data_IF_394024208451
#
_entry.id   IF_394024208451
#
_cell.length_a   1.000
_cell.length_b   1.000
_cell.length_c   1.000
_cell.angle_alpha   90.00
_cell.angle_beta   90.00
_cell.angle_gamma   90.00
#
_symmetry.space_group_name_H-M   'P 1'
#
loop_
_entity.id
_entity.type
_entity.pdbx_description
1 polymer ?
#
# COMPACT_ATOMS: atom_id res chain seq x y z
N UNK A 1 -4.80 -33.31 17.83
CA UNK A 1 -4.04 -32.40 18.25
C UNK A 1 -3.25 -32.72 16.87
N UNK A 2 -2.56 -31.96 15.99
CA UNK A 2 -2.15 -32.72 14.33
C UNK A 2 -1.06 -31.71 14.54
N UNK A 3 -0.27 -32.53 13.69
CA UNK A 3 1.08 -31.82 13.58
C UNK A 3 1.76 -31.33 12.19
N UNK A 4 1.98 -30.06 12.66
CA UNK A 4 2.25 -29.24 11.05
C UNK A 4 3.43 -29.63 9.46
N UNK A 5 3.13 -30.42 8.80
CA UNK A 5 3.76 -30.94 8.00
C UNK A 5 5.24 -29.84 7.66
N UNK A 6 5.55 -28.25 8.10
CA UNK A 6 6.13 -27.94 7.71
C UNK A 6 7.46 -27.38 8.45
N UNK A 7 6.60 -27.24 9.85
CA UNK A 7 7.64 -27.01 11.14
C UNK A 7 7.34 -27.84 12.56
N UNK A 8 6.44 -28.80 12.09
CA UNK A 8 6.41 -29.99 13.06
C UNK A 8 6.00 -29.68 14.32
N UNK A 9 5.33 -28.11 13.99
CA UNK A 9 4.83 -27.53 15.60
C UNK A 9 3.07 -29.09 15.53
N UNK A 10 2.96 -28.90 16.88
CA UNK A 10 1.45 -29.74 17.43
C UNK A 10 0.14 -28.24 17.63
N UNK A 11 -0.77 -28.41 17.03
CA UNK A 11 -1.95 -27.40 17.03
C UNK A 11 -3.25 -28.41 16.93
N UNK A 12 -4.31 -28.16 17.14
CA UNK A 12 -5.51 -27.94 16.97
C UNK A 12 -6.12 -28.10 15.68
N UNK A 13 -5.78 -27.25 14.72
CA UNK A 13 -6.14 -27.83 13.32
C UNK A 13 -4.98 -27.36 12.43
N UNK A 14 -5.41 -28.24 10.97
CA UNK A 14 -4.58 -28.02 10.21
C UNK A 14 -5.16 -27.18 8.85
N UNK A 15 -4.70 -26.59 8.11
CA UNK A 15 -5.06 -26.15 7.11
C UNK A 15 -4.23 -26.62 5.79
N UNK A 16 -4.65 -27.54 4.72
CA UNK A 16 -3.98 -28.08 3.97
C UNK A 16 -2.83 -28.91 4.47
N UNK A 17 -2.65 -29.40 5.54
CA UNK A 17 -1.59 -30.19 6.21
C UNK A 17 -0.73 -29.26 7.21
N UNK A 18 -0.54 -27.89 6.91
CA UNK A 18 0.51 -27.00 7.16
C UNK A 18 -0.71 -26.05 8.79
N UNK A 19 0.13 -25.73 9.60
CA UNK A 19 -0.12 -24.72 10.75
C UNK A 19 -1.19 -23.35 10.29
N UNK A 20 -2.07 -22.61 10.57
CA UNK A 20 -2.10 -20.88 10.37
C UNK A 20 -0.63 -19.98 9.87
N UNK A 21 0.36 -20.07 10.74
CA UNK A 21 1.89 -19.46 10.33
C UNK A 21 2.24 -19.91 9.02
N UNK A 22 2.29 -20.99 9.04
CA UNK A 22 2.99 -21.85 7.94
C UNK A 22 2.31 -21.80 6.12
N UNK A 23 0.43 -21.76 6.85
CA UNK A 23 -0.40 -21.71 5.41
C UNK A 23 -0.08 -20.21 5.01
N UNK A 24 0.02 -19.14 5.90
CA UNK A 24 -0.21 -17.45 5.36
C UNK A 24 0.81 -17.53 4.71
N UNK A 25 2.05 -17.78 5.14
CA UNK A 25 3.22 -17.67 4.65
C UNK A 25 3.07 -18.10 3.34
N UNK A 26 2.75 -19.42 3.31
CA UNK A 26 2.67 -20.07 2.12
C UNK A 26 1.54 -19.37 0.86
N UNK A 27 0.83 -19.09 1.60
CA UNK A 27 -0.32 -17.98 0.51
C UNK A 27 0.43 -16.88 -0.07
N UNK A 28 1.35 -16.09 1.38
CA UNK A 28 1.52 -15.00 0.94
C UNK A 28 2.41 -15.20 -0.02
N UNK A 29 3.45 -15.90 -0.36
CA UNK A 29 4.77 -16.62 -1.40
C UNK A 29 4.17 -17.10 -2.63
N UNK A 30 2.82 -17.63 -3.13
CA UNK A 30 1.85 -17.95 -3.93
C UNK A 30 2.47 -16.88 -5.29
N UNK A 31 3.17 -17.52 -6.16
CA UNK A 31 3.21 -16.66 -7.56
C UNK A 31 1.64 -16.12 -7.98
N UNK A 32 1.76 -15.04 -8.68
CA UNK A 32 1.01 -14.66 -9.64
C UNK A 32 1.41 -14.85 -11.11
N UNK A 33 0.16 -15.60 -11.99
CA UNK A 33 0.65 -15.90 -13.24
C UNK A 33 0.79 -14.46 -14.47
N UNK A 34 1.83 -14.55 -15.14
CA UNK A 34 2.04 -14.07 -16.07
C UNK A 34 0.90 -13.84 -17.22
N UNK A 35 0.54 -12.00 -16.98
CA UNK A 35 -0.75 -11.84 -18.05
C UNK A 35 -1.52 -11.67 -17.49
N UNK A 36 -1.79 -12.30 -15.55
CA UNK A 36 -2.85 -12.36 -14.59
C UNK A 36 -3.39 -10.87 -14.24
N UNK A 37 -4.53 -10.53 -14.36
CA UNK A 37 -5.33 -9.73 -14.30
C UNK A 37 -6.05 -9.63 -12.85
N UNK A 38 -6.42 -8.90 -12.33
CA UNK A 38 -7.57 -8.61 -10.84
C UNK A 38 -8.89 -9.44 -11.25
N UNK A 39 -9.51 -10.31 -10.68
CA UNK A 39 -10.34 -10.90 -11.02
C UNK A 39 -11.63 -10.18 -10.86
N UNK A 40 -11.57 -8.77 -9.84
CA UNK A 40 -12.62 -7.97 -9.79
C UNK A 40 -12.33 -6.53 -10.29
N UNK A 41 -11.55 -6.05 -10.72
CA UNK A 41 -10.87 -4.62 -11.22
C UNK A 41 -10.03 -4.73 -12.00
N UNK A 42 -10.04 -3.80 -13.33
CA UNK A 42 -9.05 -3.66 -14.75
C UNK A 42 -7.55 -3.88 -14.33
N UNK A 43 -6.98 -3.91 -12.57
CA UNK A 43 -5.65 -3.95 -12.58
C UNK A 43 -4.91 -5.32 -13.08
N UNK A 44 -3.58 -5.04 -13.72
CA UNK A 44 -2.80 -5.94 -14.07
C UNK A 44 -1.42 -5.55 -14.09
N UNK A 45 -1.10 -4.77 -13.29
CA UNK A 45 0.36 -4.67 -12.75
C UNK A 45 0.49 -5.77 -12.11
N UNK A 46 1.52 -6.92 -12.43
CA UNK A 46 2.18 -8.02 -11.22
C UNK A 46 2.40 -7.78 -9.82
N UNK A 47 2.72 -6.89 -9.79
CA UNK A 47 3.41 -6.74 -8.68
C UNK A 47 2.22 -5.71 -7.22
N UNK A 48 1.51 -5.68 -7.78
CA UNK A 48 0.19 -5.23 -6.89
C UNK A 48 -1.16 -6.36 -7.19
N UNK A 49 -0.73 -7.59 -7.75
CA UNK A 49 -1.29 -8.78 -7.52
C UNK A 49 -0.89 -9.83 -6.52
N UNK A 50 -1.88 -10.33 -5.84
CA UNK A 50 -1.87 -11.41 -5.33
C UNK A 50 -2.46 -12.55 -5.37
N UNK A 51 -2.41 -13.87 -5.23
CA UNK A 51 -3.23 -14.99 -5.56
C UNK A 51 -3.89 -15.43 -4.42
N UNK A 52 -5.51 -14.98 -4.38
CA UNK A 52 -6.50 -15.36 -2.87
C UNK A 52 -7.24 -16.47 -3.20
N UNK A 53 -7.59 -17.36 -2.19
CA UNK A 53 -8.70 -18.23 -2.12
C UNK A 53 -9.86 -18.15 -2.46
N UNK A 54 -10.77 -18.37 -3.26
CA UNK A 54 -12.10 -17.53 -3.17
C UNK A 54 -12.66 -18.90 -3.65
N UNK A 55 -13.87 -19.07 -3.21
CA UNK A 55 -15.09 -20.32 -3.75
C UNK A 55 -14.37 -22.19 -4.53
N UNK A 56 -12.76 -22.39 -2.76
CA UNK A 56 -12.69 -23.22 -3.29
C UNK A 56 -11.08 -23.77 -4.45
N UNK A 57 -11.34 -22.04 -5.44
CA UNK A 57 -10.50 -22.18 -6.16
C UNK A 57 -8.79 -20.72 -5.48
N UNK A 58 -8.20 -20.91 -6.59
CA UNK A 58 -7.13 -19.88 -6.75
C UNK A 58 -7.37 -18.79 -7.65
N UNK A 59 -7.86 -17.44 -7.35
CA UNK A 59 -7.11 -16.39 -8.19
C UNK A 59 -6.45 -15.18 -8.27
N UNK A 60 -6.32 -14.75 -8.85
CA UNK A 60 -5.53 -13.28 -8.98
C UNK A 60 -6.57 -12.38 -8.47
N UNK A 61 -5.87 -11.19 -7.68
CA UNK A 61 -6.71 -10.27 -6.95
C UNK A 61 -5.20 -8.69 -7.02
N UNK A 62 -5.78 -7.58 -6.90
CA UNK A 62 -5.11 -6.93 -6.52
C UNK A 62 -4.92 -6.52 -5.19
N UNK A 63 -3.93 -6.11 -3.94
CA UNK A 63 -4.27 -5.79 -2.67
C UNK A 63 -5.26 -5.08 -2.45
N UNK A 64 -5.41 -4.29 -2.71
CA UNK A 64 -6.86 -2.79 -2.87
C UNK A 64 -8.31 -4.24 -2.77
N UNK A 65 -8.60 -4.76 -3.60
CA UNK A 65 -9.54 -5.60 -3.82
C UNK A 65 -9.68 -6.92 -2.51
N UNK A 66 -8.22 -6.93 -2.40
CA UNK A 66 -8.28 -8.38 -1.70
C UNK A 66 -8.30 -8.18 0.03
N UNK A 67 -8.20 -6.72 0.18
CA UNK A 67 -8.20 -5.92 1.80
C UNK A 67 -9.83 -5.59 1.84
N UNK A 68 -10.48 -5.56 1.01
CA UNK A 68 -12.14 -5.48 1.31
C UNK A 68 -12.77 -6.19 0.99
N UNK A 69 -12.26 -7.41 0.56
CA UNK A 69 -12.81 -8.83 0.30
C UNK A 69 -13.13 -9.29 2.27
N UNK A 70 -11.98 -8.71 2.78
CA UNK A 70 -11.83 -9.36 4.60
C UNK A 70 -13.16 -8.72 5.59
N UNK A 71 -13.57 -7.67 4.83
CA UNK A 71 -14.44 -6.53 5.48
C UNK A 71 -15.44 -7.08 4.73
N UNK A 72 -16.21 -8.11 3.74
CA UNK A 72 -17.27 -8.95 3.27
C UNK A 72 -17.76 -9.73 4.23
N UNK A 73 -18.59 -9.79 5.43
CA UNK A 73 -19.18 -10.28 5.88
C UNK A 73 -21.14 -10.50 6.12
N UNK A 74 -21.34 -11.40 4.65
CA UNK A 74 -20.90 -13.02 4.21
C UNK A 74 -20.20 -12.57 3.17
N UNK A 75 -19.41 -13.32 2.85
CA UNK A 75 -18.79 -13.44 1.69
C UNK A 75 -19.32 -14.01 0.35
N UNK A 76 -19.67 -13.09 -0.48
CA UNK A 76 -20.65 -13.38 -1.59
C UNK A 76 -20.25 -14.47 -2.40
N UNK A 77 -21.24 -15.35 -2.50
CA UNK A 77 -21.55 -16.92 -3.64
C UNK A 77 -20.48 -16.44 -4.90
N UNK A 78 -21.04 -15.46 -5.43
CA UNK A 78 -20.40 -15.65 -7.17
C UNK A 78 -19.39 -14.22 -6.88
N UNK A 79 -18.18 -14.69 -7.84
CA UNK A 79 -17.42 -13.86 -8.67
C UNK A 79 -18.09 -12.77 -8.86
N UNK A 80 -19.24 -12.29 -9.49
CA UNK A 80 -20.21 -11.30 -10.48
C UNK A 80 -20.78 -10.60 -9.38
N UNK A 81 -21.02 -10.76 -8.59
CA UNK A 81 -21.28 -9.89 -6.59
C UNK A 81 -20.10 -9.71 -6.40
N UNK A 82 -19.46 -10.14 -6.23
CA UNK A 82 -18.12 -9.76 -5.38
C UNK A 82 -17.69 -8.72 -6.43
N UNK A 83 -17.83 -8.73 -7.81
CA UNK A 83 -17.45 -7.55 -8.21
C UNK A 83 -17.88 -6.18 -8.49
N UNK A 84 -19.36 -6.60 -7.77
CA UNK A 84 -20.53 -5.36 -7.93
C UNK A 84 -19.88 -4.95 -6.61
N UNK A 85 -20.16 -5.58 -5.38
CA UNK A 85 -19.97 -5.03 -3.96
C UNK A 85 -18.41 -4.27 -3.80
N UNK A 86 -17.18 -4.69 -3.81
CA UNK A 86 -16.12 -4.22 -3.88
C UNK A 86 -15.96 -3.29 -5.22
N UNK A 87 -16.62 -3.26 -6.10
CA UNK A 87 -16.46 -1.97 -7.42
C UNK A 87 -17.72 -0.75 -6.33
N UNK A 88 -18.87 -1.05 -5.69
CA UNK A 88 -19.78 -0.04 -5.03
C UNK A 88 -18.86 0.80 -4.09
N UNK A 89 -17.90 -0.55 -3.19
CA UNK A 89 -16.75 0.08 -1.85
C UNK A 89 -16.16 1.14 -2.24
N UNK A 90 -15.56 0.68 -3.54
CA UNK A 90 -14.50 1.83 -4.05
C UNK A 90 -14.96 2.94 -4.80
N UNK A 91 -16.20 2.99 -4.83
CA UNK A 91 -16.49 4.27 -5.28
C UNK A 91 -17.18 4.91 -4.29
N UNK A 92 -17.75 4.11 -3.05
CA UNK A 92 -18.10 5.07 -1.71
C UNK A 92 -16.94 5.56 -1.07
N UNK A 93 -15.26 5.21 -1.21
CA UNK A 93 -14.18 5.40 -0.80
C UNK A 93 -13.59 6.21 -1.53
N UNK A 94 -13.74 6.37 -2.84
CA UNK A 94 -13.26 7.47 -4.05
C UNK A 94 -14.29 9.08 -3.83
N UNK A 95 -15.37 8.88 -3.18
CA UNK A 95 -16.28 9.95 -2.79
C UNK A 95 -15.38 10.32 -0.69
N UNK A 96 -14.14 11.44 -0.87
CA UNK A 96 -14.10 11.83 -0.31
C UNK A 96 -15.08 12.86 0.68
N UNK A 97 -15.66 11.94 1.42
CA UNK A 97 -16.60 12.33 2.71
C UNK A 97 -16.10 12.73 3.34
N UNK A 98 -15.79 14.24 3.72
CA UNK A 98 -15.67 14.74 5.51
C UNK A 98 -13.72 14.95 5.50
N UNK A 99 -13.39 14.75 4.49
CA UNK A 99 -11.93 15.81 4.46
C UNK A 99 -12.04 16.76 4.15
N UNK A 100 -11.54 18.11 4.83
CA UNK A 100 -11.46 19.33 4.94
C UNK A 100 -11.28 19.77 4.07
N UNK A 101 -11.88 20.31 2.54
CA UNK A 101 -10.95 20.82 1.37
C UNK A 101 -9.36 21.54 1.67
N UNK A 102 -8.51 20.68 1.40
CA UNK A 102 -7.15 21.41 1.82
C UNK A 102 -6.42 22.34 0.70
N UNK A 103 -7.47 22.82 -0.12
CA UNK A 103 -6.91 24.12 -1.23
C UNK A 103 -6.72 25.05 -0.47
N UNK A 104 -6.16 25.90 -0.51
CA UNK A 104 -6.15 27.36 0.09
C UNK A 104 -6.90 27.95 -1.20
N UNK A 105 -7.16 27.65 -1.76
CA UNK A 105 -8.37 28.82 -3.12
C UNK A 105 -9.34 27.53 -3.41
N UNK A 106 -10.74 27.13 -2.78
CA UNK A 106 -11.26 26.48 -2.92
C UNK A 106 -12.33 27.03 -4.47
N UNK A 107 -12.50 27.95 -4.59
CA UNK A 107 -13.39 28.17 -6.10
C UNK A 107 -12.41 28.52 -7.12
N UNK A 108 -10.70 28.51 -7.32
CA UNK A 108 -9.81 28.07 -8.24
C UNK A 108 -9.97 26.20 -9.02
N UNK A 109 -10.98 26.35 -9.13
CA UNK A 109 -11.24 25.05 -10.42
C UNK A 109 -9.91 25.22 -11.69
N UNK A 110 -9.09 24.34 -11.53
CA UNK A 110 -7.87 24.07 -12.67
C UNK A 110 -9.14 23.90 -14.05
N UNK A 111 -10.07 25.18 -14.98
CA UNK A 111 -10.93 24.52 -15.86
C UNK A 111 -9.87 25.33 -16.68
N UNK A 112 -9.47 25.61 -16.66
CA UNK A 112 -8.61 26.26 -17.89
C UNK A 112 -7.34 25.28 -18.61
N UNK A 113 -6.93 24.55 -17.33
CA UNK A 113 -5.06 24.11 -17.86
C UNK A 113 -4.94 22.92 -18.57
N UNK A 114 -6.47 22.27 -19.10
CA UNK A 114 -6.05 21.06 -19.65
C UNK A 114 -6.04 21.13 -21.48
N UNK A 115 -6.03 22.06 -21.81
CA UNK A 115 -5.85 23.16 -23.10
C UNK A 115 -5.17 24.05 -23.40
N UNK A 116 -4.60 24.73 -22.48
CA UNK A 116 -3.74 25.80 -23.32
C UNK A 116 -2.55 25.04 -24.18
N UNK A 117 -2.21 25.39 -25.23
CA UNK A 117 -0.89 25.64 -26.23
C UNK A 117 0.16 25.08 -25.47
N UNK A 118 1.07 24.53 -26.46
CA UNK A 118 2.48 24.22 -26.03
C UNK A 118 3.34 25.50 -26.24
N UNK A 119 2.82 27.17 -25.64
CA UNK A 119 3.44 28.32 -26.53
C UNK A 119 3.28 29.40 -24.99
N UNK A 120 2.94 28.89 -23.71
CA UNK A 120 2.82 29.73 -22.83
C UNK A 120 3.30 29.58 -21.37
N UNK A 121 4.95 30.06 -21.40
CA UNK A 121 5.81 30.08 -20.24
C UNK A 121 5.16 30.96 -19.66
N UNK A 122 4.63 31.28 -18.66
CA UNK A 122 4.33 31.81 -17.11
C UNK A 122 5.84 33.38 -17.23
N UNK A 123 5.04 34.17 -17.56
CA UNK A 123 6.64 35.24 -17.44
C UNK A 123 5.84 35.40 -15.72
N UNK A 124 6.84 35.06 -14.91
CA UNK A 124 7.34 35.72 -13.44
C UNK A 124 7.34 37.17 -13.75
N UNK A 125 6.18 37.97 -12.71
CA UNK A 125 6.33 39.11 -12.64
C UNK A 125 7.16 40.01 -11.54
N UNK A 126 8.34 40.09 -11.97
CA UNK A 126 9.67 40.26 -10.55
C UNK A 126 9.04 41.33 -9.54
N UNK A 127 7.58 42.03 -9.68
CA UNK A 127 6.92 42.27 -8.16
C UNK A 127 6.83 41.26 -7.36
N UNK A 128 6.51 40.36 -7.68
CA UNK A 128 6.13 38.95 -6.72
C UNK A 128 7.28 37.73 -6.11
N UNK A 129 8.84 38.67 -6.38
CA UNK A 129 9.59 37.88 -5.70
C UNK A 129 9.71 38.37 -4.25
N UNK A 130 9.22 37.31 -3.41
CA UNK A 130 9.24 37.64 -1.71
C UNK A 130 10.81 37.18 -1.76
N UNK A 131 11.34 38.19 -1.43
CA UNK A 131 12.72 37.94 -1.08
C UNK A 131 13.12 37.39 0.54
N UNK A 132 12.79 36.18 0.92
CA UNK A 132 13.36 35.42 1.80
C UNK A 132 14.42 36.43 2.55
N UNK A 133 14.76 37.43 3.43
CA UNK A 133 16.00 37.66 4.15
C UNK A 133 16.07 36.31 5.49
N UNK A 134 16.77 35.40 5.46
CA UNK A 134 17.41 35.05 6.68
C UNK A 134 18.24 35.69 7.60
N UNK A 135 17.67 36.50 8.48
CA UNK A 135 18.22 36.69 9.63
C UNK A 135 18.51 35.51 10.35
N UNK A 136 20.21 35.32 10.19
CA UNK A 136 20.80 34.24 11.28
C UNK A 136 20.99 34.91 12.83
N UNK A 137 19.38 34.62 12.98
CA UNK A 137 19.20 34.49 14.53
C UNK A 137 20.03 33.17 15.12
N UNK A 138 20.51 33.46 16.01
CA UNK A 138 21.12 32.64 16.64
C UNK A 138 20.21 31.61 18.15
N UNK A 139 19.39 31.13 17.37
CA UNK A 139 19.11 30.01 17.94
C UNK A 139 19.92 28.43 18.10
N UNK A 140 20.51 28.73 19.16
CA UNK A 140 21.36 27.78 19.78
C UNK A 140 20.08 26.09 19.80
N UNK A 141 20.65 25.19 18.81
CA UNK A 141 19.68 23.86 18.69
C UNK A 141 20.49 23.55 17.75
N UNK A 142 21.77 22.95 17.49
CA UNK A 142 22.61 21.86 16.72
C UNK A 142 21.63 20.43 16.38
N UNK A 143 21.27 20.63 15.44
CA UNK A 143 20.56 19.24 14.48
C UNK A 143 21.32 19.24 13.84
N UNK A 144 22.68 18.14 14.07
CA UNK A 144 23.58 17.48 13.32
C UNK A 144 22.75 16.97 12.00
N UNK A 145 22.76 17.14 10.77
CA UNK A 145 22.59 16.74 10.01
C UNK A 145 23.78 15.60 9.36
N UNK A 146 25.00 14.88 10.24
CA UNK A 146 25.44 14.36 9.94
C UNK A 146 24.93 12.26 10.82
N UNK A 147 23.65 12.55 10.95
CA UNK A 147 23.73 12.22 12.27
C UNK A 147 22.75 10.38 11.64
N UNK A 148 23.14 10.43 10.21
CA UNK A 148 22.11 9.43 9.19
C UNK A 148 23.05 7.86 9.39
N UNK A 149 24.10 8.18 9.83
CA UNK A 149 25.07 7.18 10.25
C UNK A 149 25.55 6.21 11.54
N UNK A 150 24.54 7.15 12.47
CA UNK A 150 24.71 6.50 13.78
C UNK A 150 23.45 5.13 13.49
N UNK A 151 22.46 5.30 12.84
CA UNK A 151 21.85 4.39 12.09
C UNK A 151 22.37 2.72 12.14
N UNK A 152 23.30 3.05 11.14
CA UNK A 152 24.11 2.24 10.68
C UNK A 152 24.93 1.13 12.12
N UNK A 153 25.56 1.95 12.48
CA UNK A 153 26.46 1.48 13.71
C UNK A 153 25.63 0.90 14.77
N UNK A 154 24.32 1.74 15.32
CA UNK A 154 23.72 1.01 15.90
C UNK A 154 23.00 -0.49 15.83
N UNK A 155 22.62 -0.39 14.33
CA UNK A 155 22.53 -2.11 13.90
C UNK A 155 23.60 -3.34 13.81
N UNK A 156 24.72 -2.47 13.74
CA UNK A 156 25.91 -3.44 13.75
C UNK A 156 25.87 -3.39 15.60
N UNK A 157 25.79 -2.71 16.39
CA UNK A 157 26.54 -3.50 17.82
C UNK A 157 25.53 -4.11 18.63
N UNK A 158 23.57 -4.37 17.81
CA UNK A 158 22.79 -5.26 18.23
C UNK A 158 22.75 -6.30 17.09
N UNK A 159 23.73 -6.73 17.25
CA UNK A 159 24.16 -8.34 16.18
C UNK A 159 25.06 -9.03 17.35
N UNK A 160 24.44 -9.46 18.78
CA UNK A 160 25.61 -11.03 19.88
C UNK A 160 25.24 -11.79 19.14
N UNK A 161 26.36 -12.27 18.72
CA UNK A 161 26.92 -13.70 18.55
C UNK A 161 26.41 -14.96 18.67
N UNK A 162 25.30 -15.00 17.44
CA UNK A 162 25.15 -16.25 16.86
C UNK A 162 26.69 -16.87 16.13
N UNK A 163 27.36 -17.72 16.09
CA UNK A 163 28.39 -18.26 15.50
C UNK A 163 30.04 -18.96 15.90
N UNK A 164 29.78 -19.07 17.13
CA UNK A 164 31.52 -20.29 17.68
C UNK A 164 30.80 -21.02 18.62
N UNK A 165 30.62 -22.51 17.99
CA UNK A 165 30.33 -23.56 18.66
C UNK A 165 29.49 -24.59 18.38
#
# INVERSE_FOLDING_TARGET
MHTCEVCCAKVSELRRGRCWGCYSRWVIARPVGIGARCVTCPEKRRRVLKTVELHGGWHPMCFNCAGQLLHLDPIPETIAELRQLVSRERRANDRRFGKPDSRVFQYERRVGERRSSRDEYPVVDDDMIIEVVLERGDTGGGDDFEDITQIHELVASLRPLDLVG
#
